data_IF_823914212489
#
_entry.id   IF_823914212489
#
_cell.length_a   1.000
_cell.length_b   1.000
_cell.length_c   1.000
_cell.angle_alpha   90.00
_cell.angle_beta   90.00
_cell.angle_gamma   90.00
#
_symmetry.space_group_name_H-M   'P 1'
#
loop_
_entity.id
_entity.type
_entity.pdbx_description
1 polymer ?
#
# COMPACT_ATOMS: atom_id res chain seq x y z
N UNK A 1 9.30 -59.78 36.62
CA UNK A 1 9.41 -58.33 35.69
C UNK A 1 8.48 -58.07 35.57
N UNK A 2 7.97 -57.22 35.87
CA UNK A 2 5.99 -57.02 36.25
C UNK A 2 6.06 -56.37 34.64
N UNK A 3 5.12 -56.75 34.11
CA UNK A 3 4.36 -55.85 32.88
C UNK A 3 3.70 -55.10 33.16
N UNK A 4 3.05 -54.90 34.53
CA UNK A 4 2.85 -53.19 34.86
C UNK A 4 4.20 -52.22 34.89
N UNK A 5 5.30 -52.82 34.89
CA UNK A 5 6.44 -51.29 35.09
C UNK A 5 6.54 -50.74 33.80
N UNK A 6 5.97 -51.32 32.74
CA UNK A 6 6.41 -50.63 31.00
C UNK A 6 4.85 -50.36 30.59
N UNK A 7 4.28 -50.23 31.18
CA UNK A 7 2.75 -49.52 30.66
C UNK A 7 2.66 -48.55 31.43
N UNK A 8 2.82 -47.83 32.85
CA UNK A 8 3.04 -46.65 33.25
C UNK A 8 3.86 -45.60 31.98
N UNK A 9 5.16 -46.00 31.56
CA UNK A 9 5.65 -44.88 31.22
C UNK A 9 5.12 -44.46 29.93
N UNK A 10 4.71 -45.50 29.15
CA UNK A 10 3.74 -45.61 28.43
C UNK A 10 2.73 -44.72 27.89
N UNK A 11 1.52 -44.84 29.15
CA UNK A 11 0.88 -44.12 29.40
C UNK A 11 0.86 -42.48 29.53
N UNK A 12 1.87 -42.25 30.40
CA UNK A 12 2.38 -40.61 30.63
C UNK A 12 2.91 -40.54 29.07
N UNK A 13 3.47 -41.26 28.34
CA UNK A 13 3.99 -40.88 27.19
C UNK A 13 2.84 -40.37 25.89
N UNK A 14 1.69 -40.91 26.79
CA UNK A 14 0.32 -40.92 25.56
C UNK A 14 -0.44 -39.62 26.33
N UNK A 15 -0.33 -38.51 27.13
CA UNK A 15 -0.75 -37.78 27.68
C UNK A 15 -0.12 -36.66 27.36
N UNK A 16 1.61 -37.01 27.12
CA UNK A 16 2.08 -35.60 26.64
C UNK A 16 1.76 -34.96 25.23
N UNK A 17 1.28 -36.01 24.71
CA UNK A 17 0.55 -35.79 23.17
C UNK A 17 -0.68 -34.59 23.56
N UNK A 18 -0.67 -33.30 23.70
CA UNK A 18 -1.24 -32.64 23.85
C UNK A 18 -0.83 -31.56 22.88
N UNK A 19 -1.26 -31.82 21.52
CA UNK A 19 -1.25 -31.13 20.11
C UNK A 19 -1.18 -29.56 20.91
N UNK A 20 -0.18 -29.02 19.99
CA UNK A 20 0.33 -27.30 19.76
C UNK A 20 -1.76 -26.89 20.39
N UNK A 21 -1.57 -26.02 22.11
CA UNK A 21 -2.88 -25.42 22.33
C UNK A 21 -2.92 -24.25 21.58
N UNK A 22 -4.20 -23.98 21.20
CA UNK A 22 -5.38 -22.74 20.85
C UNK A 22 -6.09 -23.54 19.95
N UNK A 23 -6.83 -22.79 19.66
CA UNK A 23 -7.61 -22.84 18.34
C UNK A 23 -7.16 -23.08 16.73
N UNK A 24 -7.34 -23.67 15.93
CA UNK A 24 -6.80 -24.22 15.00
C UNK A 24 -7.59 -22.96 13.80
N UNK A 25 -6.65 -22.40 13.07
CA UNK A 25 -7.45 -21.08 12.18
C UNK A 25 -8.25 -21.90 10.82
N UNK A 26 -9.79 -21.39 11.33
CA UNK A 26 -10.18 -21.86 10.21
C UNK A 26 -10.25 -20.90 8.98
N UNK A 27 -10.32 -20.96 7.55
CA UNK A 27 -10.84 -19.46 6.53
C UNK A 27 -12.52 -19.35 6.61
N UNK A 28 -12.92 -18.54 7.02
CA UNK A 28 -14.57 -17.94 6.62
C UNK A 28 -14.68 -18.44 5.48
N UNK A 29 -16.23 -18.98 5.33
CA UNK A 29 -16.55 -19.75 3.83
C UNK A 29 -16.82 -18.58 3.88
N UNK A 30 -17.10 -17.62 2.17
CA UNK A 30 -18.18 -16.93 1.63
C UNK A 30 -19.27 -17.43 1.45
N UNK A 31 -20.47 -16.85 1.65
CA UNK A 31 -21.42 -17.16 1.88
C UNK A 31 -22.07 -17.13 0.09
N UNK A 32 -23.06 -18.63 -0.09
CA UNK A 32 -23.45 -18.69 -1.68
C UNK A 32 -24.12 -17.70 -2.22
N UNK A 33 -24.64 -16.66 -1.76
CA UNK A 33 -25.15 -15.95 -2.46
C UNK A 33 -24.39 -15.16 -2.47
N UNK A 34 -22.86 -14.69 -2.13
CA UNK A 34 -22.10 -13.91 -3.41
C UNK A 34 -21.49 -14.32 -4.47
N UNK A 35 -21.93 -15.72 -5.02
CA UNK A 35 -21.65 -15.84 -6.23
C UNK A 35 -22.28 -15.43 -7.11
N UNK A 36 -23.32 -14.96 -6.73
CA UNK A 36 -24.62 -13.77 -7.81
C UNK A 36 -24.19 -13.12 -8.34
N UNK A 37 -24.15 -12.59 -9.91
CA UNK A 37 -24.12 -11.61 -10.67
C UNK A 37 -24.32 -9.97 -9.37
N UNK A 38 -23.62 -9.37 -10.01
CA UNK A 38 -23.57 -7.49 -9.32
C UNK A 38 -25.12 -7.30 -9.82
N UNK A 39 -26.23 -6.51 -9.35
CA UNK A 39 -26.82 -5.75 -9.81
C UNK A 39 -26.89 -4.72 -10.63
N UNK A 40 -27.12 -5.18 -11.44
CA UNK A 40 -27.17 -3.60 -13.06
C UNK A 40 -28.54 -3.50 -13.02
N UNK A 41 -28.90 -1.41 -12.59
CA UNK A 41 -29.91 -1.25 -13.51
C UNK A 41 -30.12 -1.50 -14.60
N UNK A 42 -29.80 -2.05 -15.17
CA UNK A 42 -30.30 -2.26 -16.53
C UNK A 42 -29.42 -1.32 -17.62
N UNK A 43 -28.43 -1.21 -17.79
CA UNK A 43 -27.04 -0.27 -18.34
C UNK A 43 -26.95 -1.05 -19.44
N UNK A 44 -26.50 -2.36 -19.26
CA UNK A 44 -25.73 -3.45 -20.16
C UNK A 44 -24.45 -2.62 -20.71
N UNK A 45 -23.85 -2.22 -19.42
CA UNK A 45 -22.04 -1.60 -19.58
C UNK A 45 -21.11 -2.73 -19.05
N UNK A 46 -22.34 -3.76 -18.34
CA UNK A 46 -20.95 -4.97 -17.43
C UNK A 46 -21.36 -5.77 -18.20
N UNK A 47 -20.43 -7.25 -17.82
CA UNK A 47 -20.54 -8.29 -17.72
C UNK A 47 -19.97 -9.12 -17.04
N UNK A 48 -20.34 -10.12 -16.75
CA UNK A 48 -19.52 -11.15 -16.00
C UNK A 48 -18.53 -12.19 -16.15
N UNK A 49 -17.94 -11.68 -17.42
CA UNK A 49 -16.63 -12.24 -17.85
C UNK A 49 -15.35 -12.05 -16.46
N UNK A 50 -14.53 -12.70 -16.68
CA UNK A 50 -13.48 -12.57 -15.12
C UNK A 50 -12.97 -11.49 -15.87
N UNK A 51 -12.59 -10.30 -14.87
CA UNK A 51 -11.71 -8.94 -14.58
C UNK A 51 -10.17 -9.20 -14.84
N UNK A 52 -9.90 -8.81 -16.11
CA UNK A 52 -8.51 -9.38 -16.32
C UNK A 52 -7.14 -8.25 -15.35
N UNK A 53 -6.36 -8.61 -14.83
CA UNK A 53 -5.18 -7.77 -14.32
C UNK A 53 -4.58 -6.43 -15.09
N UNK A 54 -4.60 -6.37 -16.16
CA UNK A 54 -4.58 -5.04 -16.94
C UNK A 54 -5.69 -4.27 -17.09
N UNK A 55 -6.70 -4.28 -16.37
CA UNK A 55 -8.03 -3.50 -16.87
C UNK A 55 -7.93 -2.32 -17.40
N UNK A 56 -7.02 -1.37 -17.32
CA UNK A 56 -6.47 0.18 -17.83
C UNK A 56 -6.89 0.06 -19.65
N UNK A 57 -6.32 -1.13 -19.91
CA UNK A 57 -6.50 -1.97 -21.49
C UNK A 57 -7.66 -1.35 -21.83
N UNK A 58 -8.10 -1.43 -21.72
CA UNK A 58 -10.24 -1.60 -21.94
C UNK A 58 -10.00 0.02 -22.53
N UNK A 59 -9.12 0.82 -22.32
CA UNK A 59 -9.41 1.86 -22.70
C UNK A 59 -8.74 2.43 -24.42
N UNK A 60 -7.84 1.46 -24.41
CA UNK A 60 -7.34 1.16 -25.65
C UNK A 60 -6.06 2.73 -25.42
N UNK A 61 -5.94 3.25 -24.72
CA UNK A 61 -4.95 4.04 -24.41
C UNK A 61 -3.20 4.12 -24.38
N UNK A 62 -2.39 4.16 -25.29
CA UNK A 62 -1.00 3.49 -25.26
C UNK A 62 -0.34 4.07 -24.44
N UNK A 63 -0.52 5.58 -24.02
CA UNK A 63 0.20 6.88 -23.38
C UNK A 63 -0.56 6.42 -21.65
N UNK A 64 -1.88 5.84 -21.35
CA UNK A 64 -2.38 5.73 -20.63
C UNK A 64 -1.41 3.97 -19.97
N UNK A 65 -1.44 3.03 -20.79
CA UNK A 65 -0.97 2.11 -20.51
C UNK A 65 0.67 2.08 -20.50
N UNK A 66 1.35 2.91 -20.78
CA UNK A 66 2.79 3.37 -20.74
C UNK A 66 2.77 3.69 -18.86
N UNK A 67 1.91 4.73 -18.86
CA UNK A 67 2.21 5.93 -17.83
C UNK A 67 1.61 4.79 -16.40
N UNK A 68 0.55 3.17 -16.27
CA UNK A 68 0.41 2.71 -15.64
C UNK A 68 1.61 1.37 -15.32
N UNK A 69 2.60 1.24 -16.57
CA UNK A 69 3.56 0.22 -16.21
C UNK A 69 4.96 0.87 -15.78
N UNK A 70 4.86 2.46 -16.32
CA UNK A 70 5.70 3.12 -15.38
C UNK A 70 5.77 3.17 -13.43
N UNK A 71 4.41 3.94 -13.64
CA UNK A 71 4.27 4.09 -12.08
C UNK A 71 4.38 2.40 -11.48
N UNK A 72 3.79 1.21 -12.13
CA UNK A 72 3.80 0.11 -11.17
C UNK A 72 5.51 -0.26 -11.08
N UNK A 73 6.25 -0.16 -11.49
CA UNK A 73 7.67 -0.04 -11.96
C UNK A 73 8.61 0.49 -11.14
N UNK A 74 8.16 2.22 -10.55
CA UNK A 74 9.15 3.33 -10.51
C UNK A 74 8.47 3.93 -9.01
N UNK A 75 7.15 3.63 -9.03
CA UNK A 75 6.48 4.51 -7.82
C UNK A 75 7.57 3.77 -6.42
N UNK A 76 7.66 5.34 -5.81
CA UNK A 76 8.17 4.78 -4.37
C UNK A 76 6.98 4.15 -3.19
N UNK A 77 5.90 4.16 -3.29
CA UNK A 77 4.70 3.56 -2.17
C UNK A 77 4.86 1.73 -2.61
N UNK A 78 5.48 1.57 -3.57
CA UNK A 78 5.68 -0.28 -4.02
C UNK A 78 6.70 -0.35 -3.87
N UNK A 79 7.57 0.67 -3.69
CA UNK A 79 9.26 0.14 -3.55
C UNK A 79 8.85 0.08 -2.12
N UNK A 80 8.41 0.57 -1.42
CA UNK A 80 8.29 0.65 0.58
C UNK A 80 7.29 -0.75 0.79
N UNK A 81 6.34 -0.92 0.19
CA UNK A 81 5.30 -2.07 0.55
C UNK A 81 6.00 -3.42 0.36
N UNK A 82 6.98 -3.03 -0.81
CA UNK A 82 8.41 -4.43 -1.04
C UNK A 82 9.38 -4.37 -0.51
N UNK A 83 9.43 -3.24 0.24
CA UNK A 83 10.22 -3.68 1.81
C UNK A 83 10.09 -4.03 2.83
N UNK A 84 8.86 -3.68 2.82
CA UNK A 84 7.69 -4.11 4.13
C UNK A 84 7.88 -5.76 4.34
N UNK A 85 7.18 -6.29 3.28
CA UNK A 85 7.20 -7.79 2.78
C UNK A 85 8.60 -8.40 2.67
N UNK A 86 9.93 -7.90 2.76
CA UNK A 86 11.22 -8.48 3.01
C UNK A 86 11.09 -8.53 4.44
N UNK A 87 11.08 -6.91 4.73
CA UNK A 87 10.96 -7.05 6.55
C UNK A 87 10.52 -8.39 7.22
N UNK A 88 8.85 -8.41 7.13
CA UNK A 88 8.07 -9.42 7.42
C UNK A 88 8.77 -11.37 7.13
N UNK A 89 9.52 -10.85 6.11
CA UNK A 89 10.14 -12.88 5.67
C UNK A 89 11.11 -12.68 6.51
N UNK A 90 12.00 -11.55 7.21
CA UNK A 90 12.93 -11.62 8.22
C UNK A 90 13.00 -12.04 8.87
N UNK A 91 11.73 -11.32 9.47
CA UNK A 91 11.04 -11.83 10.97
C UNK A 91 10.29 -13.58 11.06
N UNK A 92 10.15 -14.12 9.89
CA UNK A 92 9.35 -15.07 9.90
C UNK A 92 10.56 -16.33 9.86
N UNK A 93 11.91 -15.44 9.35
CA UNK A 93 13.57 -16.37 9.19
C UNK A 93 13.61 -16.41 10.91
N UNK A 94 14.02 -15.21 11.24
CA UNK A 94 13.89 -15.54 13.01
C UNK A 94 13.22 -16.17 13.90
N UNK A 95 12.02 -15.74 14.07
CA UNK A 95 10.82 -17.15 14.52
C UNK A 95 11.12 -18.21 14.29
N UNK A 96 11.69 -18.70 12.54
CA UNK A 96 11.88 -20.09 12.34
C UNK A 96 13.18 -20.53 13.41
N UNK A 97 14.35 -19.43 13.48
CA UNK A 97 15.58 -19.93 14.26
C UNK A 97 15.08 -20.10 15.18
N UNK A 98 14.35 -19.93 15.89
CA UNK A 98 13.38 -20.40 17.77
C UNK A 98 13.27 -21.80 17.65
N UNK A 99 13.09 -22.78 16.56
CA UNK A 99 13.31 -24.06 16.92
C UNK A 99 14.75 -24.63 16.98
N UNK A 100 15.83 -23.94 16.60
CA UNK A 100 16.93 -24.37 17.17
C UNK A 100 17.41 -23.79 18.38
N UNK A 101 18.64 -24.47 19.13
CA UNK A 101 19.30 -23.73 20.30
C UNK A 101 20.12 -22.31 19.75
N UNK A 102 19.64 -21.50 20.96
CA UNK A 102 20.09 -19.99 20.57
C UNK A 102 21.54 -21.07 21.24
N UNK A 103 22.67 -20.12 20.92
CA UNK A 103 24.06 -19.95 21.13
C UNK A 103 25.01 -18.92 21.40
N UNK A 104 25.37 -18.32 22.35
CA UNK A 104 26.10 -17.23 23.04
C UNK A 104 27.94 -17.50 23.14
N UNK A 105 28.36 -16.67 22.78
CA UNK A 105 29.48 -16.53 23.11
C UNK A 105 29.91 -15.43 24.11
N UNK A 106 30.67 -15.32 25.66
CA UNK A 106 30.66 -14.12 26.41
C UNK A 106 32.13 -14.25 26.98
N UNK A 107 32.74 -12.95 26.89
CA UNK A 107 33.92 -12.82 26.82
C UNK A 107 33.83 -11.57 28.37
N UNK A 108 34.09 -11.85 29.30
CA UNK A 108 34.31 -10.17 30.29
C UNK A 108 35.28 -10.51 30.94
N UNK A 109 35.76 -9.30 31.91
CA UNK A 109 36.64 -8.57 32.78
C UNK A 109 36.18 -8.42 34.19
N UNK A 110 35.80 -8.55 35.27
CA UNK A 110 35.75 -8.18 36.42
C UNK A 110 36.46 -7.94 37.29
N UNK A 111 37.16 -5.95 37.84
CA UNK A 111 37.97 -6.49 39.04
C UNK A 111 37.19 -6.06 39.97
N UNK A 112 37.38 -6.42 40.98
CA UNK A 112 36.18 -6.28 42.73
C UNK A 112 36.98 -6.49 43.39
N UNK A 113 37.07 -5.05 44.24
CA UNK A 113 37.61 -5.12 45.77
C UNK A 113 36.49 -5.03 46.43
N UNK A 114 36.89 -6.10 47.98
CA UNK A 114 35.84 -6.10 48.65
C UNK A 114 36.19 -5.42 50.22
N UNK A 115 36.02 -4.21 50.43
CA UNK A 115 36.75 -3.59 52.04
C UNK A 115 36.68 -4.48 52.87
N UNK A 116 37.29 -4.92 53.80
CA UNK A 116 36.98 -5.08 55.47
C UNK A 116 35.64 -4.74 55.83
N UNK A 117 35.23 -3.26 56.11
CA UNK A 117 33.96 -2.94 56.30
C UNK A 117 32.75 -4.27 55.54
N UNK A 118 32.74 -3.93 54.25
CA UNK A 118 31.80 -5.09 53.55
C UNK A 118 31.89 -6.65 53.23
N UNK A 119 33.35 -6.80 54.13
CA UNK A 119 33.56 -8.43 54.25
C UNK A 119 33.13 -9.04 55.84
N UNK A 120 31.97 -8.24 56.31
CA UNK A 120 31.53 -8.74 57.26
C UNK A 120 32.49 -9.46 58.29
N UNK A 121 33.73 -9.25 58.73
CA UNK A 121 34.69 -9.90 59.75
C UNK A 121 35.14 -10.99 58.89
N UNK A 122 34.80 -11.74 57.59
CA UNK A 122 35.57 -12.98 56.68
C UNK A 122 37.01 -12.43 56.93
N UNK A 123 37.76 -11.11 56.88
CA UNK A 123 38.83 -11.28 56.48
C UNK A 123 39.79 -10.70 57.57
N UNK A 124 41.46 -11.23 57.57
CA UNK A 124 42.09 -10.90 59.01
C UNK A 124 42.20 -9.97 59.62
N UNK A 125 42.72 -9.44 60.88
CA UNK A 125 42.51 -9.04 61.08
C UNK A 125 44.36 -7.93 60.73
N UNK A 126 44.15 -6.43 60.24
CA UNK A 126 45.55 -5.96 59.85
C UNK A 126 45.20 -5.92 58.16
N UNK A 127 43.67 -6.38 57.36
CA UNK A 127 43.90 -6.32 55.68
C UNK A 127 42.58 -5.40 55.56
N UNK A 128 43.10 -4.35 54.97
CA UNK A 128 42.12 -3.04 54.87
C UNK A 128 41.16 -3.76 53.69
N UNK A 129 41.01 -4.80 52.81
CA UNK A 129 40.38 -5.39 51.62
C UNK A 129 41.05 -6.52 50.95
N UNK A 130 40.23 -6.89 50.18
CA UNK A 130 40.75 -8.10 48.94
C UNK A 130 40.46 -7.60 47.47
N UNK A 131 41.13 -7.48 46.27
CA UNK A 131 41.57 -6.70 45.53
C UNK A 131 41.48 -8.16 44.75
N UNK A 132 40.42 -8.38 43.54
CA UNK A 132 40.83 -9.56 42.48
C UNK A 132 40.19 -8.84 41.24
N UNK A 133 40.69 -9.63 40.21
CA UNK A 133 40.83 -9.97 38.75
C UNK A 133 40.05 -10.84 38.52
N UNK A 134 38.48 -10.82 38.17
CA UNK A 134 37.92 -12.32 37.41
C UNK A 134 38.03 -11.74 35.50
N UNK A 135 38.60 -12.75 35.31
CA UNK A 135 38.74 -13.02 33.58
C UNK A 135 37.67 -14.23 33.21
N UNK A 136 36.54 -13.78 33.05
CA UNK A 136 35.40 -15.15 32.37
C UNK A 136 35.23 -15.24 30.85
N UNK A 137 35.69 -16.36 30.35
CA UNK A 137 35.29 -16.96 28.87
C UNK A 137 34.57 -18.03 28.72
N UNK A 138 33.02 -17.48 28.16
CA UNK A 138 32.33 -18.78 28.30
C UNK A 138 30.94 -18.77 26.50
N UNK A 139 30.94 -20.55 26.84
CA UNK A 139 29.85 -20.49 25.76
C UNK A 139 28.72 -20.90 26.84
N UNK A 140 27.37 -20.19 26.19
CA UNK A 140 25.88 -20.89 26.63
C UNK A 140 25.40 -21.17 25.39
N UNK A 141 24.12 -22.34 25.73
CA UNK A 141 23.65 -22.57 24.97
C UNK A 141 21.87 -22.62 25.18
N UNK A 142 21.15 -22.25 24.80
CA UNK A 142 19.30 -22.12 25.50
C UNK A 142 18.86 -22.93 24.54
N UNK A 143 18.02 -23.94 24.69
CA UNK A 143 17.11 -24.26 24.25
C UNK A 143 15.64 -24.85 24.55
N UNK A 144 14.42 -24.29 23.98
CA UNK A 144 13.04 -24.86 24.22
C UNK A 144 12.47 -25.53 23.40
N UNK A 145 11.94 -26.52 24.18
CA UNK A 145 11.50 -27.64 23.72
C UNK A 145 10.11 -27.23 23.34
N UNK A 146 9.42 -27.42 21.99
CA UNK A 146 8.45 -27.05 21.90
C UNK A 146 6.75 -28.04 22.32
N UNK A 147 7.37 -28.38 23.54
CA UNK A 147 5.51 -29.46 23.92
C UNK A 147 4.53 -28.95 23.55
N UNK A 148 3.96 -27.53 24.18
CA UNK A 148 2.90 -26.99 24.12
C UNK A 148 2.37 -26.59 22.67
N UNK A 149 3.78 -26.21 21.62
CA UNK A 149 3.03 -25.58 20.32
C UNK A 149 3.41 -24.05 20.31
N UNK A 150 4.08 -23.64 21.47
CA UNK A 150 4.16 -21.69 21.61
C UNK A 150 5.44 -21.21 20.40
N UNK A 151 5.97 -22.19 20.46
CA UNK A 151 7.61 -21.56 19.02
C UNK A 151 6.72 -21.96 17.87
N UNK A 152 5.88 -23.29 17.50
CA UNK A 152 5.54 -23.43 15.89
C UNK A 152 3.61 -22.26 16.31
N UNK A 153 3.11 -21.99 16.43
CA UNK A 153 2.22 -21.31 17.00
C UNK A 153 2.88 -19.41 16.59
N UNK A 154 4.19 -19.01 17.05
CA UNK A 154 5.00 -18.08 16.60
C UNK A 154 5.00 -17.86 15.33
N UNK A 155 5.62 -19.22 14.71
CA UNK A 155 5.94 -19.33 13.23
C UNK A 155 4.87 -19.27 12.49
N UNK A 156 3.55 -19.74 12.59
CA UNK A 156 2.43 -19.94 11.87
C UNK A 156 2.19 -18.24 11.94
N UNK A 157 1.65 -17.35 13.16
CA UNK A 157 1.88 -15.72 13.33
C UNK A 157 2.65 -15.64 12.00
N UNK A 158 3.89 -15.65 12.30
CA UNK A 158 4.81 -14.77 11.45
C UNK A 158 4.64 -15.27 9.69
N UNK A 159 4.21 -16.26 9.58
CA UNK A 159 3.55 -16.37 8.15
C UNK A 159 2.42 -15.71 8.06
N UNK A 160 1.25 -15.68 8.69
CA UNK A 160 -0.01 -15.03 8.79
C UNK A 160 0.72 -13.55 8.50
N UNK A 161 1.98 -13.26 8.98
CA UNK A 161 2.17 -11.43 8.47
C UNK A 161 3.21 -11.45 7.37
N UNK A 162 3.72 -12.49 6.75
CA UNK A 162 4.09 -12.19 5.59
C UNK A 162 2.94 -12.35 4.26
N UNK A 163 2.39 -13.33 4.64
CA UNK A 163 0.93 -13.23 3.70
C UNK A 163 -0.11 -11.83 3.50
N UNK A 164 -0.51 -11.71 4.93
CA UNK A 164 -0.55 -9.85 4.79
C UNK A 164 0.30 -8.57 3.99
N UNK A 165 1.26 -8.99 4.96
CA UNK A 165 2.85 -8.30 4.05
C UNK A 165 2.43 -8.23 2.52
N UNK A 166 2.25 -9.32 1.85
CA UNK A 166 2.01 -9.60 0.09
C UNK A 166 0.59 -9.12 -0.01
N UNK A 167 -0.40 -9.38 0.68
CA UNK A 167 -1.34 -8.84 0.22
C UNK A 167 -1.15 -7.30 0.23
N UNK A 168 -1.14 -6.19 1.40
CA UNK A 168 -0.31 -4.98 1.29
C UNK A 168 0.37 -4.31 0.26
N UNK A 169 1.20 -5.33 -0.40
CA UNK A 169 2.04 -4.68 -1.56
C UNK A 169 1.33 -4.96 -2.74
N UNK A 170 0.05 -6.21 -3.16
CA UNK A 170 -0.67 -6.30 -3.94
C UNK A 170 -1.98 -4.94 -3.84
N UNK A 171 -1.89 -4.58 -2.61
CA UNK A 171 -2.89 -3.47 -2.40
C UNK A 171 -2.52 -2.64 -3.06
N UNK A 172 -1.24 -1.66 -2.83
CA UNK A 172 -0.76 -0.88 -3.62
C UNK A 172 -0.31 -0.50 -4.55
N UNK A 173 -0.83 -1.56 -5.74
CA UNK A 173 -0.19 -1.82 -6.79
C UNK A 173 -1.36 -1.67 -7.31
N UNK A 174 -2.64 -2.38 -6.80
CA UNK A 174 -3.92 -1.97 -7.13
C UNK A 174 -4.24 -0.61 -7.20
N UNK A 175 -4.35 -0.09 -6.12
CA UNK A 175 -4.22 1.48 -5.67
C UNK A 175 -3.58 2.72 -6.95
N UNK A 176 -2.05 2.78 -6.87
CA UNK A 176 -1.13 2.92 -7.96
C UNK A 176 -1.86 3.33 -9.15
N UNK A 177 -1.95 1.77 -9.32
CA UNK A 177 -2.61 1.81 -11.07
C UNK A 177 -3.92 2.66 -11.32
N UNK A 178 -5.01 2.35 -9.96
CA UNK A 178 -5.97 3.25 -10.49
C UNK A 178 -6.14 4.62 -10.24
N UNK A 179 -5.03 4.77 -9.68
CA UNK A 179 -4.87 6.03 -8.69
C UNK A 179 -3.97 7.10 -10.62
N UNK A 180 -3.24 6.55 -11.19
CA UNK A 180 -2.33 6.33 -12.26
C UNK A 180 -3.35 7.01 -13.41
N UNK A 181 -4.54 5.96 -13.69
CA UNK A 181 -5.56 6.09 -14.76
C UNK A 181 -6.16 7.44 -14.26
N UNK A 182 -7.03 7.38 -12.92
CA UNK A 182 -7.81 8.74 -12.45
C UNK A 182 -7.45 9.93 -12.69
N UNK A 183 -5.99 9.85 -12.14
CA UNK A 183 -4.92 11.39 -12.46
C UNK A 183 -4.60 11.63 -14.04
N UNK A 184 -4.21 10.58 -15.24
CA UNK A 184 -3.94 10.30 -16.33
C UNK A 184 -5.55 11.54 -17.35
N UNK A 185 -7.09 10.43 -17.17
CA UNK A 185 -7.99 11.03 -17.42
C UNK A 185 -8.56 12.35 -16.29
N UNK A 186 -8.08 12.94 -15.70
CA UNK A 186 -8.40 14.30 -15.16
C UNK A 186 -7.65 15.46 -15.99
N UNK A 187 -6.30 15.10 -16.08
CA UNK A 187 -5.33 15.67 -16.87
C UNK A 187 -5.74 16.29 -17.58
N UNK A 188 -6.49 14.97 -19.05
CA UNK A 188 -6.78 14.83 -20.53
C UNK A 188 -8.38 16.16 -20.57
N UNK A 189 -9.51 15.64 -18.86
CA UNK A 189 -10.73 16.26 -18.97
C UNK A 189 -10.25 18.14 -18.65
N UNK A 190 -9.50 17.93 -17.76
CA UNK A 190 -8.99 19.61 -17.96
C UNK A 190 -8.57 20.57 -19.05
N UNK A 191 -7.53 19.33 -19.83
CA UNK A 191 -7.28 20.28 -20.89
C UNK A 191 -8.37 20.07 -21.86
N UNK A 192 -9.25 19.37 -21.95
CA UNK A 192 -11.25 19.47 -22.73
C UNK A 192 -11.87 20.82 -22.47
N UNK A 193 -11.71 21.07 -21.17
CA UNK A 193 -12.30 21.92 -20.14
C UNK A 193 -11.83 23.07 -20.56
N UNK A 194 -10.56 23.49 -20.71
CA UNK A 194 -9.72 24.71 -20.79
C UNK A 194 -10.04 25.10 -22.41
N UNK A 195 -10.30 23.86 -23.46
CA UNK A 195 -10.15 24.25 -24.55
C UNK A 195 -12.01 25.11 -24.85
N UNK A 196 -12.49 24.41 -24.32
CA UNK A 196 -14.14 24.55 -24.39
C UNK A 196 -14.12 26.08 -23.63
N UNK A 197 -13.42 26.62 -22.72
CA UNK A 197 -13.19 27.61 -22.27
C UNK A 197 -12.77 28.91 -22.73
N UNK A 198 -11.46 28.79 -23.94
CA UNK A 198 -11.14 29.22 -25.00
C UNK A 198 -12.15 29.39 -25.75
N UNK A 199 -12.54 28.79 -26.15
CA UNK A 199 -13.84 28.66 -27.25
C UNK A 199 -15.01 29.89 -26.48
N UNK A 200 -15.47 29.52 -25.45
CA UNK A 200 -16.46 30.45 -24.99
C UNK A 200 -15.89 31.22 -24.95
N UNK A 201 -14.58 31.97 -24.32
CA UNK A 201 -13.84 33.17 -24.44
C UNK A 201 -13.63 34.31 -25.54
N UNK A 202 -13.66 33.27 -26.83
CA UNK A 202 -13.29 33.60 -27.80
C UNK A 202 -14.95 34.14 -28.80
N UNK A 203 -15.88 33.86 -28.39
CA UNK A 203 -17.26 33.75 -29.05
C UNK A 203 -17.92 35.00 -27.98
N UNK A 204 -17.47 35.16 -26.84
CA UNK A 204 -17.78 36.17 -26.11
C UNK A 204 -17.21 37.60 -26.58
N UNK A 205 -16.08 37.47 -26.92
CA UNK A 205 -14.56 38.56 -27.35
C UNK A 205 -15.81 39.01 -28.62
N UNK A 206 -16.26 37.80 -29.76
CA UNK A 206 -16.78 38.20 -30.73
C UNK A 206 -18.42 39.02 -30.51
N UNK A 207 -18.89 38.53 -29.72
CA UNK A 207 -20.41 39.45 -28.99
C UNK A 207 -19.86 40.34 -28.25
N UNK A 208 -19.23 40.93 -27.70
CA UNK A 208 -18.81 42.40 -27.48
C UNK A 208 -18.25 43.09 -28.43
N UNK A 209 -17.44 42.62 -28.98
CA UNK A 209 -16.95 43.71 -30.52
C UNK A 209 -18.69 44.09 -31.02
N UNK A 210 -19.45 42.75 -31.66
CA UNK A 210 -20.75 43.49 -32.43
C UNK A 210 -21.59 44.32 -31.80
N UNK A 211 -21.70 44.09 -29.81
CA UNK A 211 -22.78 45.06 -29.19
C UNK A 211 -21.69 46.52 -29.03
N UNK A 212 -20.35 46.67 -29.24
CA UNK A 212 -19.64 48.13 -29.33
C UNK A 212 -20.21 48.14 -30.30
N UNK A 213 -20.05 47.86 -31.37
CA UNK A 213 -20.12 48.48 -32.88
C UNK A 213 -21.80 49.00 -33.15
N UNK A 214 -22.64 47.82 -32.56
CA UNK A 214 -24.48 48.78 -32.81
C UNK A 214 -24.04 50.28 -32.00
N UNK A 215 -23.58 49.69 -30.53
CA UNK A 215 -23.70 51.19 -29.76
C UNK A 215 -22.95 52.17 -30.43
N UNK A 216 -21.81 52.21 -30.78
CA UNK A 216 -21.17 52.93 -31.76
C UNK A 216 -21.80 53.93 -33.29
N UNK A 217 -22.74 52.88 -33.50
CA UNK A 217 -23.58 53.31 -34.41
C UNK A 217 -24.88 53.92 -34.27
N UNK A 218 -25.26 54.21 -33.07
CA UNK A 218 -26.35 54.52 -32.20
C UNK A 218 -27.61 53.65 -32.04
N UNK A 219 -27.24 52.33 -32.37
CA UNK A 219 -28.38 51.10 -31.86
C UNK A 219 -27.71 50.32 -30.71
N UNK A 220 -28.26 50.63 -29.87
CA UNK A 220 -27.92 50.05 -28.60
C UNK A 220 -27.82 50.32 -27.02
N UNK A 221 -27.26 50.42 -26.14
CA UNK A 221 -27.27 51.22 -24.97
C UNK A 221 -25.57 50.79 -24.62
N UNK A 222 -25.08 51.35 -23.53
CA UNK A 222 -23.59 51.62 -22.89
C UNK A 222 -24.26 50.15 -21.85
N UNK A 223 -24.97 49.88 -21.09
CA UNK A 223 -25.62 48.65 -20.59
C UNK A 223 -25.34 47.53 -21.18
N UNK A 224 -25.53 47.44 -22.23
CA UNK A 224 -25.39 45.95 -23.05
C UNK A 224 -24.14 46.22 -23.21
N UNK A 225 -23.43 47.11 -23.88
CA UNK A 225 -21.52 46.79 -23.53
C UNK A 225 -20.42 46.10 -22.18
N UNK A 226 -21.38 46.77 -21.43
CA UNK A 226 -21.20 46.50 -20.10
C UNK A 226 -21.51 45.13 -19.77
N UNK A 227 -22.64 44.87 -20.08
CA UNK A 227 -23.34 43.13 -19.68
C UNK A 227 -22.52 42.13 -20.65
N UNK A 228 -22.12 42.54 -22.19
CA UNK A 228 -20.68 41.61 -22.89
C UNK A 228 -20.11 41.88 -22.68
N UNK A 229 -19.29 42.89 -21.83
CA UNK A 229 -17.94 42.94 -21.09
C UNK A 229 -17.56 42.20 -20.20
N UNK A 230 -17.97 42.38 -19.16
CA UNK A 230 -18.99 41.46 -17.99
C UNK A 230 -18.92 40.06 -18.69
N UNK A 231 -19.50 39.14 -19.38
CA UNK A 231 -19.50 38.15 -19.63
C UNK A 231 -17.83 37.30 -20.62
N UNK A 232 -17.95 38.48 -20.84
CA UNK A 232 -16.29 38.26 -21.65
C UNK A 232 -15.36 37.84 -20.47
N UNK A 233 -15.17 38.82 -19.82
CA UNK A 233 -14.23 38.87 -18.84
C UNK A 233 -14.90 37.74 -17.52
N UNK A 234 -15.59 37.57 -17.45
CA UNK A 234 -16.01 36.10 -16.66
C UNK A 234 -15.98 34.92 -17.37
N UNK A 235 -15.60 34.83 -18.68
CA UNK A 235 -14.70 33.55 -19.68
C UNK A 235 -13.85 33.31 -19.25
N UNK A 236 -13.00 34.75 -19.51
CA UNK A 236 -11.73 34.52 -19.51
C UNK A 236 -10.95 34.50 -18.32
N UNK A 237 -11.36 34.62 -16.95
CA UNK A 237 -11.19 34.14 -15.61
C UNK A 237 -11.11 32.59 -15.26
N UNK A 238 -11.73 32.16 -16.43
CA UNK A 238 -12.00 30.47 -15.64
C UNK A 238 -10.79 29.66 -16.68
N UNK A 239 -9.93 30.25 -17.84
CA UNK A 239 -9.47 29.32 -18.64
C UNK A 239 -7.89 29.12 -17.69
N UNK A 240 -7.52 29.92 -16.96
CA UNK A 240 -6.15 29.80 -15.64
C UNK A 240 -6.67 28.88 -15.14
N UNK A 241 -8.16 28.55 -13.98
CA UNK A 241 -8.48 27.55 -13.63
C UNK A 241 -7.77 26.40 -14.05
N UNK A 242 -8.75 25.85 -14.56
CA UNK A 242 -8.25 24.28 -15.67
C UNK A 242 -7.28 24.45 -16.42
N UNK A 243 -6.05 25.08 -16.59
CA UNK A 243 -5.10 25.23 -16.71
C UNK A 243 -3.82 24.85 -15.83
N UNK A 244 -4.10 25.61 -14.52
CA UNK A 244 -4.00 25.20 -13.20
C UNK A 244 -3.90 23.95 -12.63
N UNK A 245 -5.45 23.32 -12.98
CA UNK A 245 -5.97 21.91 -12.31
C UNK A 245 -5.35 20.63 -13.65
N UNK A 246 -5.08 20.94 -14.61
CA UNK A 246 -4.49 19.94 -15.85
C UNK A 246 -2.88 20.30 -15.17
N UNK A 247 -2.40 21.47 -15.04
CA UNK A 247 -0.81 20.84 -14.16
C UNK A 247 -0.75 20.67 -13.25
N UNK A 248 -1.55 20.82 -12.22
CA UNK A 248 -1.94 19.58 -10.97
C UNK A 248 -1.61 18.47 -10.98
N UNK A 249 -2.26 17.75 -11.94
CA UNK A 249 -2.87 16.30 -12.48
C UNK A 249 -0.99 15.95 -12.96
N UNK A 250 -0.53 16.66 -13.82
CA UNK A 250 0.71 16.16 -14.41
C UNK A 250 1.17 16.23 -13.40
N UNK A 251 1.46 16.84 -12.64
CA UNK A 251 2.69 16.92 -11.28
C UNK A 251 2.32 15.75 -10.98
N UNK A 252 1.49 15.55 -10.39
CA UNK A 252 1.05 14.22 -9.99
C UNK A 252 1.05 13.12 -10.61
N UNK A 253 0.82 12.71 -11.49
CA UNK A 253 1.39 12.07 -12.75
C UNK A 253 2.72 11.55 -12.51
N UNK A 254 3.75 12.52 -13.10
CA UNK A 254 5.37 12.60 -12.66
C UNK A 254 5.48 12.01 -10.91
N UNK A 255 5.02 12.28 -10.00
CA UNK A 255 5.15 11.83 -8.45
C UNK A 255 4.58 10.11 -9.06
N UNK A 256 3.62 9.96 -9.13
CA UNK A 256 3.15 8.85 -9.18
C UNK A 256 3.93 7.75 -10.20
N UNK A 257 4.81 8.01 -11.15
CA UNK A 257 5.77 7.57 -12.40
C UNK A 257 7.10 7.30 -11.47
N UNK A 258 7.25 8.31 -10.13
CA UNK A 258 8.47 8.18 -9.68
C UNK A 258 9.52 9.04 -10.51
N UNK A 259 8.70 10.48 -11.36
CA UNK A 259 10.14 10.89 -11.73
C UNK A 259 9.54 12.46 -10.88
N UNK A 260 10.86 13.53 -11.26
CA UNK A 260 10.19 14.75 -10.71
C UNK A 260 9.25 15.87 -11.32
N UNK A 261 8.82 16.56 -10.38
CA UNK A 261 7.52 17.38 -11.02
C UNK A 261 8.10 18.35 -12.50
N UNK A 262 9.87 18.46 -12.55
CA UNK A 262 10.22 19.06 -13.58
C UNK A 262 10.34 18.36 -14.77
N UNK A 263 10.21 16.89 -14.78
CA UNK A 263 10.55 15.99 -15.63
C UNK A 263 8.77 15.88 -16.17
N UNK A 264 8.21 16.61 -16.63
CA UNK A 264 6.00 16.21 -17.34
C UNK A 264 6.64 15.22 -18.32
N UNK A 265 6.13 14.71 -18.42
CA UNK A 265 5.57 13.56 -19.92
C UNK A 265 4.68 14.69 -20.91
N UNK A 266 5.34 14.64 -21.61
CA UNK A 266 4.51 15.41 -23.20
C UNK A 266 4.09 14.73 -24.06
N UNK A 267 3.47 13.57 -23.51
CA UNK A 267 2.27 12.83 -24.70
C UNK A 267 1.27 12.60 -23.78
N UNK A 268 1.06 12.54 -21.98
CA UNK A 268 0.61 13.40 -21.01
C UNK A 268 0.31 14.39 -21.54
N UNK A 269 0.95 15.73 -21.32
CA UNK A 269 0.51 16.21 -21.48
C UNK A 269 -0.24 17.24 -23.06
N UNK A 270 0.08 16.12 -23.41
CA UNK A 270 -0.54 16.43 -25.48
C UNK A 270 -1.81 15.78 -25.02
N UNK A 271 -2.64 15.04 -24.01
CA UNK A 271 -3.87 14.41 -24.22
C UNK A 271 -4.64 15.41 -24.16
N UNK A 272 -5.97 15.66 -25.15
CA UNK A 272 -7.31 16.94 -24.95
C UNK A 272 -8.63 15.85 -25.21
N UNK A 273 -8.13 14.76 -24.92
CA UNK A 273 -10.23 13.95 -25.10
C UNK A 273 -9.91 13.18 -23.99
N UNK A 274 -10.78 12.73 -23.68
CA UNK A 274 -11.19 11.67 -22.47
C UNK A 274 -10.56 10.49 -22.26
N UNK A 275 -10.19 9.83 -21.93
CA UNK A 275 -10.58 8.34 -22.17
C UNK A 275 -11.95 7.73 -22.03
N UNK A 276 -12.16 7.13 -23.06
CA UNK A 276 -13.32 6.49 -23.05
C UNK A 276 -13.42 4.90 -23.17
N UNK A 277 -14.44 4.00 -22.43
CA UNK A 277 -13.95 2.85 -23.08
C UNK A 277 -15.42 2.57 -23.57
N UNK A 278 -15.43 1.55 -24.69
CA UNK A 278 -16.36 1.41 -26.16
C UNK A 278 -16.72 -0.05 -25.50
N UNK A 279 -16.12 -1.16 -24.82
CA UNK A 279 -16.25 -2.71 -24.75
C UNK A 279 -17.84 -2.69 -23.57
N UNK A 280 -17.92 -3.90 -23.01
CA UNK A 280 -18.05 -4.26 -21.38
C UNK A 280 -17.49 -4.02 -21.06
N UNK A 281 -17.94 -3.72 -19.60
CA UNK A 281 -16.96 -3.53 -18.07
C UNK A 281 -16.92 -5.41 -17.91
N UNK A 282 -15.75 -5.86 -17.88
CA UNK A 282 -15.81 -7.38 -17.22
C UNK A 282 -16.28 -7.09 -15.64
N UNK A 283 -16.43 -7.48 -14.76
CA UNK A 283 -16.97 -7.04 -13.79
C UNK A 283 -16.78 -8.80 -12.73
N UNK A 284 -16.45 -9.53 -13.04
CA UNK A 284 -17.07 -10.36 -12.88
C UNK A 284 -18.21 -11.36 -11.74
N UNK A 285 -17.88 -11.84 -10.67
CA UNK A 285 -19.19 -12.18 -9.78
C UNK A 285 -18.51 -11.59 -8.35
N UNK A 286 -19.45 -11.32 -7.35
CA UNK A 286 -19.31 -10.82 -5.89
C UNK A 286 -17.74 -11.82 -5.26
N UNK A 287 -17.73 -12.99 -5.24
CA UNK A 287 -17.31 -14.14 -4.78
C UNK A 287 -15.70 -13.74 -5.29
N UNK A 288 -15.56 -13.98 -6.74
CA UNK A 288 -14.61 -13.82 -7.28
C UNK A 288 -13.56 -12.18 -7.22
N UNK A 289 -14.54 -10.98 -6.82
CA UNK A 289 -14.44 -9.89 -6.15
C UNK A 289 -13.61 -9.69 -4.76
N UNK A 290 -14.40 -10.94 -3.90
CA UNK A 290 -13.74 -10.69 -2.60
C UNK A 290 -12.49 -11.93 -2.79
N UNK A 291 -12.00 -12.64 -3.23
CA UNK A 291 -11.14 -13.59 -3.99
C UNK A 291 -9.91 -12.30 -4.24
N UNK A 292 -10.45 -11.71 -5.42
CA UNK A 292 -9.28 -10.72 -5.95
C UNK A 292 -8.91 -9.55 -5.03
N UNK A 293 -10.10 -9.00 -4.12
CA UNK A 293 -9.67 -8.02 -3.06
C UNK A 293 -8.14 -8.15 -2.42
N UNK A 294 -7.02 -7.50 -2.32
CA UNK A 294 -5.64 -7.55 -1.56
C UNK A 294 -6.15 -6.80 0.15
N UNK A 295 -6.95 -6.22 0.23
CA UNK A 295 -7.47 -5.59 1.20
C UNK A 295 -7.81 -6.71 2.12
N UNK A 296 -9.09 -7.86 1.55
CA UNK A 296 -9.74 -9.07 1.93
C UNK A 296 -8.93 -10.04 2.57
N UNK A 297 -7.31 -10.45 1.91
CA UNK A 297 -6.71 -10.84 2.35
C UNK A 297 -5.44 -10.48 3.43
N UNK A 298 -5.60 -9.09 3.80
CA UNK A 298 -4.49 -8.41 4.52
C UNK A 298 -5.03 -8.60 6.09
#
# INVERSE_FOLDING_TARGET
MNRLTLIAPLLAGTLLAGCAVGPTYERPQTPPAAAAAFVDPGTTKVSTDAVEGEWWRLFRDPVLDRLVVEALTYNTDIRQASANLKRARAFLSESRGQRLPTTGVSGGYTRSRVSAESAQGALPPGVDGVEGDFFQVGFDASYEIDLFGRVSRSIEAARGDVDAAQAALDAARVAIAAETARTYAAACGFAAQAEVARDTVRLQTQTLDLTQRLFDSGRGTVRDVDQARVLAENARAQVPSFEAERRAALYALAALTGKPPAELDTQAAACAATPGVSALIPVGDGQALLARRPDVRQ
#
